data_IF_816180336951
#
_entry.id   IF_816180336951
#
_cell.length_a   1.000
_cell.length_b   1.000
_cell.length_c   1.000
_cell.angle_alpha   90.00
_cell.angle_beta   90.00
_cell.angle_gamma   90.00
#
_symmetry.space_group_name_H-M   'P 1'
#
loop_
_entity.id
_entity.type
_entity.pdbx_description
1 polymer ?
#
# COMPACT_ATOMS: atom_id res chain seq x y z
N UNK A 1 37.94 7.56 62.69
CA UNK A 1 37.66 8.88 61.96
C UNK A 1 37.05 8.43 60.84
N UNK A 2 36.35 9.27 59.66
CA UNK A 2 35.72 8.99 58.68
C UNK A 2 36.47 8.93 57.26
N UNK A 3 35.82 8.63 56.61
CA UNK A 3 35.83 8.56 54.89
C UNK A 3 35.34 7.21 54.60
N UNK A 4 33.87 6.90 53.85
CA UNK A 4 33.16 7.39 53.17
C UNK A 4 33.70 7.57 51.89
N UNK A 5 33.62 6.61 51.07
CA UNK A 5 33.92 6.60 48.91
C UNK A 5 33.14 5.02 48.62
N UNK A 6 32.47 4.68 47.82
CA UNK A 6 31.63 5.45 47.05
C UNK A 6 30.68 4.63 47.06
N UNK A 7 29.29 4.22 46.31
CA UNK A 7 28.54 3.89 45.75
C UNK A 7 28.62 3.23 44.26
N UNK A 8 27.88 1.83 44.28
CA UNK A 8 27.21 1.79 42.82
C UNK A 8 26.33 0.25 42.64
N UNK A 9 25.10 -0.23 43.15
CA UNK A 9 24.67 -1.28 42.08
C UNK A 9 24.22 -0.91 41.07
N UNK A 10 24.57 -1.13 39.73
CA UNK A 10 24.15 -1.05 38.69
C UNK A 10 22.51 -1.60 39.03
N UNK A 11 21.38 -0.99 39.40
CA UNK A 11 20.11 -1.82 39.22
C UNK A 11 19.84 -1.90 37.52
N UNK A 12 19.66 -3.02 36.94
CA UNK A 12 19.28 -3.02 35.87
C UNK A 12 17.77 -3.79 35.43
N UNK A 13 16.38 -3.11 35.80
CA UNK A 13 15.59 -3.02 35.81
C UNK A 13 15.53 -4.04 34.76
N UNK A 14 14.32 -5.51 35.71
CA UNK A 14 13.71 -6.37 34.74
C UNK A 14 12.47 -5.86 34.54
N UNK A 15 11.94 -5.24 33.06
CA UNK A 15 10.51 -4.84 33.26
C UNK A 15 9.99 -5.54 31.99
N UNK A 16 9.43 -6.58 32.47
CA UNK A 16 8.37 -7.51 31.59
C UNK A 16 7.54 -6.86 30.94
N UNK A 17 7.65 -6.55 29.73
CA UNK A 17 6.68 -5.99 28.84
C UNK A 17 6.44 -7.40 28.21
N UNK A 18 5.23 -7.79 28.81
CA UNK A 18 4.14 -8.69 28.22
C UNK A 18 3.12 -8.17 27.48
N UNK A 19 3.14 -6.82 26.73
CA UNK A 19 1.92 -6.84 25.96
C UNK A 19 1.47 -7.77 24.92
N UNK A 20 0.77 -7.79 25.72
CA UNK A 20 -0.56 -8.71 24.73
C UNK A 20 -0.46 -8.34 23.10
N UNK A 21 -0.27 -9.61 22.87
CA UNK A 21 -0.75 -9.69 21.73
C UNK A 21 -2.68 -9.65 21.05
N UNK A 22 -2.61 -8.49 20.73
CA UNK A 22 -3.99 -8.05 20.58
C UNK A 22 -3.66 -8.41 18.93
N UNK A 23 -4.55 -9.36 18.70
CA UNK A 23 -5.35 -9.68 17.41
C UNK A 23 -5.37 -9.04 16.61
N UNK A 24 -4.82 -8.22 15.62
CA UNK A 24 -4.80 -7.25 14.81
C UNK A 24 -5.31 -7.65 13.61
N UNK A 25 -6.73 -7.86 14.21
CA UNK A 25 -7.08 -7.78 13.29
C UNK A 25 -7.63 -6.72 12.52
N UNK A 26 -7.55 -6.16 11.19
CA UNK A 26 -8.22 -5.44 10.48
C UNK A 26 -9.51 -5.95 9.71
N UNK A 27 -10.32 -6.54 10.18
CA UNK A 27 -11.68 -7.11 9.72
C UNK A 27 -12.64 -5.81 10.39
N UNK A 28 -12.18 -4.78 9.82
CA UNK A 28 -13.41 -3.70 9.17
C UNK A 28 -14.04 -4.50 7.80
N UNK A 29 -14.69 -5.70 8.19
CA UNK A 29 -15.31 -5.89 6.80
C UNK A 29 -15.14 -5.29 5.84
N UNK A 30 -14.42 -5.12 4.73
CA UNK A 30 -14.01 -3.88 3.80
C UNK A 30 -14.91 -4.42 2.67
N UNK A 31 -15.85 -3.56 3.30
CA UNK A 31 -17.44 -3.26 1.82
C UNK A 31 -16.81 -1.73 1.19
N UNK A 32 -16.23 -2.66 0.23
CA UNK A 32 -15.72 -1.91 -1.08
C UNK A 32 -15.20 -3.30 -2.12
N UNK A 33 -14.75 -2.54 -3.10
CA UNK A 33 -14.35 -3.32 -4.21
C UNK A 33 -12.83 -3.28 -4.87
N UNK A 34 -11.81 -4.37 -4.73
CA UNK A 34 -10.67 -4.14 -5.25
C UNK A 34 -10.48 -4.53 -7.02
N UNK A 35 -9.87 -3.87 -7.37
CA UNK A 35 -10.31 -3.66 -8.92
C UNK A 35 -8.64 -3.67 -9.57
N UNK A 36 -8.69 -4.63 -10.37
CA UNK A 36 -6.93 -4.57 -11.13
C UNK A 36 -7.45 -4.54 -12.50
N UNK A 37 -6.41 -3.40 -13.18
CA UNK A 37 -6.76 -3.01 -14.40
C UNK A 37 -5.25 -3.68 -15.48
N UNK A 38 -5.39 -3.82 -16.51
CA UNK A 38 -4.16 -4.11 -17.19
C UNK A 38 -4.43 -2.54 -18.33
N UNK A 39 -3.58 -2.07 -18.43
CA UNK A 39 -3.35 -0.82 -19.42
C UNK A 39 -2.25 -0.79 -19.99
N UNK A 40 -2.29 -0.30 -21.66
CA UNK A 40 -1.04 -0.63 -22.44
C UNK A 40 -0.17 1.09 -21.88
N UNK A 41 0.89 0.70 -22.00
CA UNK A 41 1.80 1.99 -21.60
C UNK A 41 2.03 2.73 -23.12
N UNK A 42 1.63 4.09 -22.83
CA UNK A 42 1.20 4.72 -23.95
C UNK A 42 2.46 5.96 -24.30
N UNK A 43 3.62 5.98 -25.10
CA UNK A 43 4.22 7.08 -24.99
C UNK A 43 3.77 8.06 -26.03
N UNK A 44 3.56 9.38 -25.43
CA UNK A 44 3.19 10.60 -25.75
C UNK A 44 3.58 11.01 -27.22
N UNK A 45 5.03 10.76 -27.70
CA UNK A 45 5.50 11.81 -28.14
C UNK A 45 4.98 10.95 -29.78
N UNK A 46 5.55 9.67 -30.29
CA UNK A 46 5.07 9.37 -31.13
C UNK A 46 3.62 8.47 -31.26
N UNK A 47 2.86 8.66 -30.42
CA UNK A 47 1.20 7.86 -30.08
C UNK A 47 1.43 5.87 -30.28
N UNK A 48 2.42 5.80 -29.99
CA UNK A 48 2.88 4.17 -29.85
C UNK A 48 2.73 3.55 -28.50
N UNK A 49 2.54 1.94 -28.29
CA UNK A 49 2.23 1.40 -27.23
C UNK A 49 3.88 0.29 -27.15
N UNK A 50 3.92 0.59 -25.78
CA UNK A 50 5.18 0.17 -25.14
C UNK A 50 5.37 -1.07 -24.30
N UNK A 51 4.60 -2.25 -24.79
CA UNK A 51 4.09 -2.69 -23.60
C UNK A 51 2.87 -2.93 -22.28
N UNK A 52 2.50 -3.58 -21.74
CA UNK A 52 1.25 -3.96 -20.84
C UNK A 52 1.72 -3.60 -19.32
N UNK A 53 1.18 -2.43 -18.62
CA UNK A 53 1.63 -2.74 -17.00
C UNK A 53 -0.36 -2.93 -16.27
N UNK A 54 0.24 -3.42 -14.79
CA UNK A 54 -0.99 -3.39 -14.02
C UNK A 54 -1.40 -2.36 -12.72
N UNK A 55 -2.03 -1.97 -13.37
CA UNK A 55 -2.93 -0.68 -11.95
C UNK A 55 -4.39 -1.67 -10.74
N UNK A 56 -3.79 -1.07 -9.70
CA UNK A 56 -4.71 -1.39 -8.78
C UNK A 56 -5.38 -0.31 -7.99
N UNK A 57 -6.84 -0.54 -7.20
CA UNK A 57 -7.64 0.19 -6.71
C UNK A 57 -8.66 -0.52 -5.97
N UNK A 58 -8.91 0.28 -4.76
CA UNK A 58 -9.13 -0.17 -4.15
C UNK A 58 -10.71 1.24 -3.91
N UNK A 59 -12.22 0.73 -3.50
CA UNK A 59 -12.96 2.41 -3.56
C UNK A 59 -14.13 1.04 -3.29
N UNK A 60 -15.26 2.04 -2.21
CA UNK A 60 -16.56 1.46 -1.89
C UNK A 60 -17.85 1.19 -3.23
N UNK A 61 -17.13 1.64 -4.33
CA UNK A 61 -17.97 0.80 -5.60
C UNK A 61 -17.40 0.66 -6.45
N UNK A 62 -17.79 -0.54 -7.08
CA UNK A 62 -17.21 -1.01 -8.75
C UNK A 62 -16.83 0.16 -9.05
N UNK A 63 -17.18 1.43 -9.84
CA UNK A 63 -16.86 1.99 -10.60
C UNK A 63 -15.91 2.64 -10.28
N UNK A 64 -16.14 3.01 -9.11
CA UNK A 64 -14.86 3.85 -8.03
C UNK A 64 -13.66 3.44 -8.21
N UNK A 65 -13.39 1.81 -7.94
CA UNK A 65 -12.01 1.23 -7.69
C UNK A 65 -11.98 0.90 -8.90
N UNK A 66 -12.59 0.74 -10.23
CA UNK A 66 -11.92 0.79 -11.28
C UNK A 66 -11.42 2.34 -11.75
N UNK A 67 -12.08 2.95 -11.49
CA UNK A 67 -11.00 5.00 -11.83
C UNK A 67 -10.03 4.71 -11.23
N UNK A 68 -9.99 4.33 -9.89
CA UNK A 68 -8.97 3.95 -8.81
C UNK A 68 -7.94 3.58 -9.62
N UNK A 69 -8.12 2.26 -9.80
CA UNK A 69 -7.09 1.90 -10.14
C UNK A 69 -6.68 2.00 -11.62
N UNK A 70 -7.24 2.61 -12.54
CA UNK A 70 -6.47 3.67 -13.94
C UNK A 70 -6.05 4.82 -13.51
N UNK A 71 -6.22 5.22 -12.57
CA UNK A 71 -5.53 6.27 -12.09
C UNK A 71 -3.97 6.00 -11.54
N UNK A 72 -4.32 4.84 -10.67
CA UNK A 72 -2.95 4.15 -10.14
C UNK A 72 -1.99 4.00 -11.41
N UNK A 73 -3.08 3.00 -12.31
CA UNK A 73 -1.82 3.17 -13.54
C UNK A 73 -1.14 3.79 -14.34
N UNK A 74 -1.94 5.33 -14.37
CA UNK A 74 -1.60 6.39 -14.74
C UNK A 74 -0.36 6.99 -13.64
N UNK A 75 -0.36 6.97 -12.33
CA UNK A 75 0.73 7.35 -11.70
C UNK A 75 2.27 7.14 -11.49
N UNK A 76 2.34 5.32 -11.73
CA UNK A 76 3.28 4.54 -11.91
C UNK A 76 4.02 5.11 -13.63
N UNK A 77 2.86 5.98 -14.48
CA UNK A 77 3.64 6.39 -16.09
C UNK A 77 5.09 6.91 -15.75
N UNK A 78 6.12 6.58 -16.28
CA UNK A 78 7.18 7.50 -16.28
C UNK A 78 6.95 8.39 -17.43
N UNK A 79 7.67 10.08 -17.28
CA UNK A 79 7.84 11.07 -18.26
C UNK A 79 7.12 11.16 -19.40
N UNK A 80 6.58 11.32 -20.24
CA UNK A 80 6.03 10.84 -21.24
C UNK A 80 5.35 10.11 -22.42
N UNK A 81 4.88 9.36 -21.02
CA UNK A 81 3.94 8.21 -21.34
C UNK A 81 2.35 8.42 -20.18
N UNK A 82 1.51 7.72 -20.83
CA UNK A 82 0.12 7.56 -20.21
C UNK A 82 -0.26 6.34 -20.34
N UNK A 83 -1.21 5.78 -19.57
CA UNK A 83 -2.09 4.42 -19.50
C UNK A 83 -2.98 4.80 -20.96
N UNK A 84 -3.53 3.82 -21.75
CA UNK A 84 -4.36 3.64 -22.51
C UNK A 84 -4.92 2.83 -22.66
N UNK A 85 -6.02 2.14 -23.20
CA UNK A 85 -6.66 1.32 -23.48
C UNK A 85 -7.03 -0.12 -22.26
N UNK A 86 -7.46 0.60 -21.23
CA UNK A 86 -7.24 -0.16 -20.01
C UNK A 86 -8.39 -1.39 -19.82
N UNK A 87 -8.05 -2.68 -19.90
CA UNK A 87 -8.99 -3.68 -20.02
C UNK A 87 -9.10 -4.05 -18.38
N UNK A 88 -10.65 -4.22 -18.16
CA UNK A 88 -11.10 -4.92 -16.80
C UNK A 88 -10.48 -6.32 -16.60
N UNK A 89 -8.95 -6.71 -15.48
CA UNK A 89 -9.05 -7.91 -15.30
C UNK A 89 -9.50 -8.70 -14.14
N UNK A 90 -9.38 -7.92 -13.36
CA UNK A 90 -10.14 -8.34 -11.77
C UNK A 90 -10.97 -7.17 -10.89
N UNK A 91 -12.31 -7.69 -10.84
CA UNK A 91 -12.98 -6.56 -10.37
C UNK A 91 -14.03 -7.62 -8.74
N UNK A 92 -13.45 -7.82 -7.80
CA UNK A 92 -14.21 -8.41 -6.52
C UNK A 92 -14.27 -7.76 -5.59
N UNK A 93 -15.21 -8.18 -4.84
CA UNK A 93 -15.50 -7.51 -3.49
C UNK A 93 -14.48 -7.81 -2.13
N UNK A 94 -14.03 -6.52 -1.76
CA UNK A 94 -12.83 -6.81 -0.67
C UNK A 94 -13.56 -7.67 0.44
#
# INVERSE_FOLDING_TARGET
MRKLLAVSPLVTTVVAAALSLGIAAPAQAANGWNATVQCTKWRIADSSGHGYFNGHGWAKTQPDAWKAAIKDANDQMPPGYRAKHCTKKTIVRG
#
